data_IF_210948896630
#
_entry.id   IF_210948896630
#
_cell.length_a   1.000
_cell.length_b   1.000
_cell.length_c   1.000
_cell.angle_alpha   90.00
_cell.angle_beta   90.00
_cell.angle_gamma   90.00
#
_symmetry.space_group_name_H-M   'P 1'
#
loop_
_entity.id
_entity.type
_entity.pdbx_description
1 polymer ?
#
# COMPACT_ATOMS: atom_id res chain seq x y z
N UNK A 1 -18.21 -11.26 48.45
CA UNK A 1 -17.60 -10.27 48.15
C UNK A 1 -18.33 -9.76 47.35
N UNK A 2 -18.88 -8.91 46.57
CA UNK A 2 -19.60 -7.70 46.48
C UNK A 2 -18.73 -6.74 45.57
N UNK A 3 -19.37 -6.35 44.97
CA UNK A 3 -18.59 -4.71 44.62
C UNK A 3 -17.52 -4.60 43.76
N UNK A 4 -17.83 -4.12 42.64
CA UNK A 4 -17.49 -3.16 41.91
C UNK A 4 -18.36 -3.12 40.30
N UNK A 5 -19.58 -2.31 40.54
CA UNK A 5 -20.21 -1.63 39.54
C UNK A 5 -20.14 -0.30 39.06
N UNK A 6 -19.97 0.15 38.05
CA UNK A 6 -20.00 1.10 37.11
C UNK A 6 -18.41 2.34 36.87
N UNK A 7 -18.29 1.77 36.21
CA UNK A 7 -17.31 2.89 35.68
C UNK A 7 -17.42 3.14 33.86
N UNK A 8 -17.67 4.26 33.39
CA UNK A 8 -18.03 4.67 31.47
C UNK A 8 -19.53 4.97 30.96
N UNK A 9 -20.51 5.69 31.56
CA UNK A 9 -21.22 6.80 31.52
C UNK A 9 -20.52 7.34 31.48
N UNK A 10 -21.35 9.03 30.83
CA UNK A 10 -20.61 10.28 31.52
C UNK A 10 -19.34 10.63 30.60
N UNK A 11 -18.96 11.27 29.54
CA UNK A 11 -18.48 12.86 29.08
C UNK A 11 -19.25 12.90 27.42
N UNK A 12 -20.76 13.36 27.91
CA UNK A 12 -21.27 14.32 26.84
C UNK A 12 -22.20 15.39 27.77
N UNK A 13 -21.97 16.42 27.30
CA UNK A 13 -23.06 17.52 27.35
C UNK A 13 -22.39 18.29 29.03
N UNK A 14 -21.26 19.70 28.59
CA UNK A 14 -21.94 20.75 29.08
C UNK A 14 -21.20 21.69 28.39
N UNK A 15 -21.79 22.32 27.49
CA UNK A 15 -21.02 23.75 26.79
C UNK A 15 -23.18 24.55 26.75
N UNK A 16 -23.10 25.55 27.80
CA UNK A 16 -23.60 26.80 27.47
C UNK A 16 -24.11 27.57 28.63
N UNK A 17 -23.76 28.72 28.79
CA UNK A 17 -24.50 30.07 29.83
C UNK A 17 -23.55 30.25 31.32
N UNK A 18 -23.63 30.95 31.62
CA UNK A 18 -23.85 32.47 31.61
C UNK A 18 -23.02 33.67 32.13
N UNK A 19 -22.57 34.36 31.85
CA UNK A 19 -22.60 36.23 32.04
C UNK A 19 -21.91 36.26 33.17
N UNK A 20 -21.41 37.49 32.93
CA UNK A 20 -20.84 38.72 34.26
C UNK A 20 -19.18 39.00 34.00
N UNK A 21 -18.78 39.87 33.88
CA UNK A 21 -18.94 41.70 33.25
C UNK A 21 -17.63 42.63 33.21
N UNK A 22 -18.08 43.18 33.10
CA UNK A 22 -17.23 44.51 32.70
C UNK A 22 -16.17 44.73 32.31
N UNK A 23 -15.98 46.13 31.05
CA UNK A 23 -15.09 47.66 30.60
C UNK A 23 -14.26 46.94 30.35
N UNK A 24 -13.29 47.75 29.59
CA UNK A 24 -13.32 49.08 28.72
C UNK A 24 -12.37 49.53 27.59
N UNK A 25 -13.36 50.56 27.01
CA UNK A 25 -12.73 51.55 25.86
C UNK A 25 -11.85 50.84 24.57
N UNK A 26 -12.26 50.89 23.36
CA UNK A 26 -12.24 52.30 22.94
C UNK A 26 -12.40 52.55 21.39
N UNK A 27 -13.27 53.63 20.99
CA UNK A 27 -13.30 54.55 20.00
C UNK A 27 -13.51 54.39 18.49
N UNK A 28 -14.61 54.05 17.80
CA UNK A 28 -14.74 55.57 16.61
C UNK A 28 -14.26 54.75 15.59
N UNK A 29 -14.40 54.52 14.29
CA UNK A 29 -15.12 55.75 13.11
C UNK A 29 -15.80 55.06 11.91
N UNK A 30 -16.94 55.66 11.69
CA UNK A 30 -17.53 55.62 10.24
C UNK A 30 -17.02 55.26 8.98
N UNK A 31 -17.56 54.78 8.37
CA UNK A 31 -18.11 55.53 6.92
C UNK A 31 -18.96 54.89 6.38
N UNK A 32 -19.68 55.34 6.09
CA UNK A 32 -20.65 54.52 4.82
C UNK A 32 -20.49 55.06 3.41
N UNK A 33 -20.33 53.85 2.54
CA UNK A 33 -19.60 54.44 1.41
C UNK A 33 -20.73 53.53 0.32
N UNK A 34 -21.49 54.20 -0.55
CA UNK A 34 -22.44 53.54 -1.24
C UNK A 34 -21.62 54.01 -2.76
N UNK A 35 -21.33 53.12 -3.68
CA UNK A 35 -21.15 53.32 -4.33
C UNK A 35 -22.33 52.52 -5.76
N UNK A 36 -22.46 52.51 -6.76
CA UNK A 36 -23.28 52.38 -8.22
C UNK A 36 -22.77 50.94 -8.70
N UNK A 37 -23.21 50.33 -9.31
CA UNK A 37 -23.22 48.81 -10.12
C UNK A 37 -21.84 49.06 -11.22
N UNK A 38 -21.67 47.74 -11.07
CA UNK A 38 -21.21 47.44 -12.42
C UNK A 38 -21.07 46.04 -12.59
N UNK A 39 -21.58 45.66 -14.05
CA UNK A 39 -21.83 44.06 -14.14
C UNK A 39 -20.63 43.11 -13.50
N UNK A 40 -21.61 41.75 -13.84
CA UNK A 40 -21.14 40.74 -14.56
C UNK A 40 -19.61 39.98 -13.83
N UNK A 41 -19.23 39.34 -12.96
CA UNK A 41 -19.44 37.38 -13.30
C UNK A 41 -19.37 36.65 -12.02
N UNK A 42 -20.19 35.53 -11.78
CA UNK A 42 -20.92 34.71 -10.98
C UNK A 42 -19.94 33.78 -10.65
N UNK A 43 -19.43 33.81 -9.12
CA UNK A 43 -18.90 32.51 -8.67
C UNK A 43 -20.03 32.66 -7.91
N UNK A 44 -20.83 31.49 -8.06
CA UNK A 44 -21.58 30.39 -7.28
C UNK A 44 -21.04 29.94 -6.60
N UNK A 45 -21.05 30.80 -5.36
CA UNK A 45 -20.67 29.16 -4.10
C UNK A 45 -22.35 28.60 -3.87
N UNK A 46 -22.48 27.88 -4.17
CA UNK A 46 -23.66 27.09 -3.59
C UNK A 46 -23.03 26.81 -2.22
N UNK A 47 -23.72 27.45 -1.30
CA UNK A 47 -23.82 27.05 0.13
C UNK A 47 -25.66 26.19 0.02
N UNK A 48 -25.18 24.63 0.04
CA UNK A 48 -26.46 23.83 0.21
C UNK A 48 -26.61 24.30 1.59
N UNK A 49 -28.21 24.26 1.50
CA UNK A 49 -29.31 25.12 2.50
C UNK A 49 -30.24 24.11 3.39
N UNK A 50 -29.44 23.80 4.42
CA UNK A 50 -29.74 22.77 5.38
C UNK A 50 -31.19 23.14 6.00
N UNK A 51 -32.42 22.22 5.15
CA UNK A 51 -33.75 22.45 5.17
C UNK A 51 -34.31 21.67 6.98
N UNK A 52 -34.04 22.20 7.87
CA UNK A 52 -34.51 21.77 9.34
C UNK A 52 -35.60 21.45 9.34
N UNK A 53 -36.20 20.59 8.93
CA UNK A 53 -37.27 19.99 9.34
C UNK A 53 -37.12 18.96 10.26
N UNK A 54 -38.11 19.89 12.14
CA UNK A 54 -38.01 18.82 12.94
C UNK A 54 -39.13 17.59 12.56
N UNK A 55 -38.25 16.37 12.43
CA UNK A 55 -38.90 15.29 13.25
C UNK A 55 -37.47 14.11 12.37
N UNK A 56 -36.71 13.43 13.40
CA UNK A 56 -36.11 12.22 13.01
C UNK A 56 -34.63 13.24 12.51
N UNK A 57 -33.93 13.99 13.95
CA UNK A 57 -32.83 13.74 14.11
C UNK A 57 -32.08 12.31 13.51
N UNK A 58 -31.63 11.53 12.60
CA UNK A 58 -30.71 11.34 12.14
C UNK A 58 -30.31 12.24 11.24
N UNK A 59 -28.87 13.31 11.79
CA UNK A 59 -27.57 14.17 10.92
C UNK A 59 -27.24 12.43 9.94
N UNK A 60 -27.45 12.85 8.87
CA UNK A 60 -26.82 12.00 7.89
C UNK A 60 -25.30 12.18 7.57
N UNK A 61 -24.69 12.05 8.20
CA UNK A 61 -23.38 12.78 7.93
C UNK A 61 -22.92 12.71 6.55
N UNK A 62 -22.94 12.54 5.69
CA UNK A 62 -22.17 12.56 4.22
C UNK A 62 -20.97 12.99 4.15
N UNK A 63 -20.00 12.33 4.70
CA UNK A 63 -18.80 12.61 4.47
C UNK A 63 -18.05 12.36 3.19
N UNK A 64 -18.00 13.46 2.05
CA UNK A 64 -17.36 13.72 1.01
C UNK A 64 -15.91 13.33 0.79
N UNK A 65 -15.74 11.99 0.74
CA UNK A 65 -14.55 11.34 1.07
C UNK A 65 -14.29 11.45 -0.59
N UNK A 66 -13.17 12.41 -0.96
CA UNK A 66 -12.99 12.38 -2.40
C UNK A 66 -11.76 11.70 -2.52
N UNK A 67 -11.98 10.44 -3.45
CA UNK A 67 -11.28 9.65 -3.95
C UNK A 67 -10.83 10.11 -5.20
N UNK A 68 -9.02 10.19 -5.39
CA UNK A 68 -8.18 10.53 -6.46
C UNK A 68 -8.24 9.06 -6.94
N UNK A 69 -8.96 8.56 -7.68
CA UNK A 69 -8.27 7.63 -8.87
C UNK A 69 -8.04 8.06 -9.95
N UNK A 70 -7.19 7.41 -10.79
CA UNK A 70 -6.92 7.43 -11.99
C UNK A 70 -7.90 6.74 -12.80
N UNK A 71 -8.62 6.81 -12.77
CA UNK A 71 -9.91 6.09 -13.81
C UNK A 71 -11.26 6.97 -13.40
N UNK A 72 -11.44 7.41 -14.82
CA UNK A 72 -12.85 8.72 -15.04
C UNK A 72 -13.59 7.45 -15.54
N UNK A 73 -15.36 7.79 -14.96
CA UNK A 73 -16.27 6.86 -15.53
C UNK A 73 -16.27 5.23 -14.82
N UNK A 74 -15.17 4.81 -13.95
CA UNK A 74 -15.33 3.57 -13.26
C UNK A 74 -16.02 3.58 -12.21
N UNK A 75 -16.86 2.22 -12.24
CA UNK A 75 -17.67 1.79 -11.12
C UNK A 75 -17.07 1.54 -9.73
N UNK A 76 -17.91 1.97 -8.71
CA UNK A 76 -16.81 1.62 -7.33
C UNK A 76 -17.79 1.19 -6.66
N UNK A 77 -16.77 -0.11 -5.89
CA UNK A 77 -17.54 -1.07 -5.00
C UNK A 77 -16.55 -0.99 -3.73
N UNK A 78 -16.82 -1.09 -2.87
CA UNK A 78 -15.96 -1.30 -1.70
C UNK A 78 -16.02 -2.61 -0.85
N UNK A 79 -15.26 -3.40 -0.76
CA UNK A 79 -15.40 -5.01 -0.71
C UNK A 79 -14.12 -5.07 1.13
N UNK A 80 -15.25 -5.62 1.57
CA UNK A 80 -14.14 -6.79 2.80
C UNK A 80 -13.12 -7.29 2.51
N UNK A 81 -12.00 -7.45 2.62
CA UNK A 81 -10.68 -8.34 2.24
C UNK A 81 -10.68 -9.46 1.40
N UNK A 82 -12.07 -10.29 1.58
CA UNK A 82 -12.12 -11.32 1.06
C UNK A 82 -13.66 -11.62 0.38
N UNK A 83 -13.66 -10.36 -0.21
CA UNK A 83 -14.21 -9.77 -1.35
C UNK A 83 -16.04 -9.80 -1.47
N UNK A 84 -16.36 -9.58 0.35
CA UNK A 84 -17.80 -9.68 -0.08
C UNK A 84 -17.65 -7.92 0.25
N UNK A 85 -19.10 -7.69 -1.12
CA UNK A 85 -19.12 -6.50 -1.30
C UNK A 85 -20.07 -6.08 -0.26
N UNK A 86 -19.49 -4.55 0.94
CA UNK A 86 -20.36 -4.03 1.79
C UNK A 86 -21.03 -2.80 1.04
N UNK A 87 -20.58 -2.14 0.11
CA UNK A 87 -21.14 -0.68 -0.68
C UNK A 87 -20.99 -0.41 -2.06
N UNK A 88 -21.88 -0.60 -2.98
CA UNK A 88 -21.40 -0.02 -4.23
C UNK A 88 -22.32 1.35 -4.23
N UNK A 89 -21.32 2.51 -5.02
CA UNK A 89 -21.13 3.74 -5.48
C UNK A 89 -21.50 3.50 -6.81
N UNK A 90 -21.63 5.53 -7.21
CA UNK A 90 -21.91 5.06 -8.03
C UNK A 90 -20.76 5.38 -8.98
N UNK A 91 -20.87 5.18 -10.58
CA UNK A 91 -19.64 5.78 -11.08
C UNK A 91 -18.59 6.61 -11.02
N UNK A 92 -17.31 6.86 -10.91
CA UNK A 92 -16.38 8.25 -11.06
C UNK A 92 -16.84 9.33 -11.99
N UNK A 93 -16.46 10.82 -11.34
CA UNK A 93 -17.09 12.02 -12.18
C UNK A 93 -15.91 11.79 -13.50
N UNK A 94 -16.11 12.45 -14.19
CA UNK A 94 -15.57 13.62 -15.09
C UNK A 94 -14.12 13.70 -14.79
N UNK A 95 -13.65 13.85 -13.52
CA UNK A 95 -12.19 13.68 -13.20
C UNK A 95 -11.54 12.47 -12.28
N UNK A 96 -12.25 11.69 -12.10
CA UNK A 96 -12.09 10.56 -12.02
C UNK A 96 -11.77 10.02 -9.96
N UNK A 97 -13.05 11.22 -9.57
CA UNK A 97 -13.75 11.07 -8.12
C UNK A 97 -14.60 10.46 -7.76
N UNK A 98 -14.89 9.92 -6.45
CA UNK A 98 -16.13 9.22 -6.00
C UNK A 98 -16.59 9.76 -4.47
N UNK A 99 -17.19 9.20 -4.12
CA UNK A 99 -17.75 9.45 -2.54
C UNK A 99 -18.66 8.46 -2.29
N UNK A 100 -18.52 8.34 -0.96
CA UNK A 100 -18.81 6.87 -0.33
C UNK A 100 -19.81 7.49 1.54
N UNK A 101 -20.87 6.80 1.30
CA UNK A 101 -21.60 7.03 2.80
C UNK A 101 -21.60 6.49 3.46
N UNK A 102 -20.53 6.97 4.45
CA UNK A 102 -19.60 6.41 5.33
C UNK A 102 -20.53 6.17 6.33
N UNK A 103 -21.90 6.07 6.84
CA UNK A 103 -22.86 5.37 7.71
C UNK A 103 -23.32 4.58 7.46
N UNK A 104 -23.74 4.62 5.42
CA UNK A 104 -23.97 3.27 5.19
C UNK A 104 -23.19 2.36 5.13
N UNK A 105 -21.73 2.30 4.97
CA UNK A 105 -20.72 2.09 4.90
C UNK A 105 -20.20 1.40 6.39
N UNK A 106 -20.50 2.15 7.42
CA UNK A 106 -20.08 1.57 8.65
C UNK A 106 -21.42 0.61 9.44
N UNK A 107 -22.76 0.95 8.88
CA UNK A 107 -23.91 -0.20 8.86
C UNK A 107 -23.45 -1.65 7.99
N UNK A 108 -23.18 -1.34 7.13
CA UNK A 108 -22.84 -2.75 5.98
C UNK A 108 -21.49 -3.53 7.19
N UNK A 109 -20.68 -2.88 7.76
CA UNK A 109 -19.60 -3.49 8.42
C UNK A 109 -19.85 -4.01 9.61
N UNK A 110 -20.88 -3.33 10.20
CA UNK A 110 -21.22 -3.94 11.68
C UNK A 110 -22.51 -4.90 11.19
N UNK A 111 -22.84 -4.89 9.87
CA UNK A 111 -23.79 -6.45 9.79
C UNK A 111 -23.13 -7.69 9.22
N UNK A 112 -21.95 -7.18 9.07
CA UNK A 112 -20.91 -8.58 8.32
C UNK A 112 -20.43 -8.72 9.35
N UNK A 113 -19.41 -7.64 9.86
CA UNK A 113 -18.37 -8.61 11.55
C UNK A 113 -17.79 -7.00 12.01
N UNK A 114 -18.15 -6.55 12.76
CA UNK A 114 -17.06 -5.55 13.85
C UNK A 114 -16.02 -5.62 13.85
N UNK A 115 -15.08 -6.77 13.48
CA UNK A 115 -13.59 -7.35 13.09
C UNK A 115 -12.63 -6.49 11.89
N UNK A 116 -13.57 -5.95 11.23
CA UNK A 116 -13.06 -5.63 9.81
C UNK A 116 -12.32 -4.34 10.16
N UNK A 117 -11.11 -4.20 10.42
CA UNK A 117 -10.35 -2.72 9.76
C UNK A 117 -10.10 -2.46 8.73
N UNK A 118 -9.77 -3.33 7.88
CA UNK A 118 -9.30 -2.43 6.31
C UNK A 118 -10.78 -2.95 5.55
N UNK A 119 -10.66 -2.22 4.53
CA UNK A 119 -11.60 -2.25 3.53
C UNK A 119 -11.15 -2.24 2.66
N UNK A 120 -10.97 -2.72 0.98
CA UNK A 120 -10.98 -3.09 -0.24
C UNK A 120 -11.67 -1.85 -0.93
N UNK A 121 -11.18 -0.53 -1.49
CA UNK A 121 -11.96 -0.06 -2.76
C UNK A 121 -11.29 -0.44 -3.80
N UNK A 122 -12.32 -1.28 -4.56
CA UNK A 122 -12.30 -1.54 -5.77
C UNK A 122 -13.13 -0.70 -7.10
N UNK A 123 -12.51 0.25 -8.04
CA UNK A 123 -12.42 0.97 -9.38
C UNK A 123 -12.46 -0.11 -10.38
N UNK A 124 -13.46 -0.41 -11.26
CA UNK A 124 -13.74 -1.29 -12.18
C UNK A 124 -14.24 -0.45 -13.03
N UNK A 125 -13.66 -0.84 -14.55
CA UNK A 125 -14.09 -0.36 -15.61
C UNK A 125 -13.09 1.29 -16.04
N UNK A 126 -13.57 1.61 -17.02
CA UNK A 126 -13.32 3.55 -17.30
C UNK A 126 -12.20 3.50 -18.11
N UNK A 127 -11.31 5.18 -17.83
CA UNK A 127 -10.27 5.19 -18.89
C UNK A 127 -9.37 5.59 -17.98
N UNK A 128 -7.74 5.61 -18.38
CA UNK A 128 -6.96 5.67 -17.40
C UNK A 128 -6.51 7.43 -18.22
N UNK A 129 -6.60 7.94 -16.80
CA UNK A 129 -6.00 9.47 -17.04
C UNK A 129 -4.98 9.84 -17.45
N UNK A 130 -4.15 8.79 -17.29
CA UNK A 130 -2.04 9.34 -17.22
C UNK A 130 -1.71 8.35 -19.05
N UNK A 131 -2.43 8.21 -19.56
CA UNK A 131 -2.22 7.79 -21.14
C UNK A 131 -3.68 7.63 -21.47
N UNK A 132 -3.62 8.62 -22.68
CA UNK A 132 -4.71 9.10 -23.32
C UNK A 132 -5.86 8.21 -24.30
N UNK A 133 -6.80 7.53 -23.51
CA UNK A 133 -7.49 6.44 -24.45
C UNK A 133 -7.54 5.59 -23.92
N UNK A 134 -6.57 4.85 -22.83
CA UNK A 134 -6.14 3.32 -22.46
C UNK A 134 -7.60 3.26 -21.46
N UNK A 135 -8.54 1.98 -22.52
CA UNK A 135 -9.69 1.67 -21.50
C UNK A 135 -9.50 0.27 -20.20
N UNK A 136 -9.20 0.93 -19.35
CA UNK A 136 -9.24 -0.07 -18.02
C UNK A 136 -10.46 -1.27 -18.01
N UNK A 137 -10.20 -2.53 -18.56
CA UNK A 137 -11.24 -3.66 -18.64
C UNK A 137 -11.20 -4.03 -17.79
N UNK A 138 -10.66 -4.05 -16.77
CA UNK A 138 -10.28 -5.02 -15.13
C UNK A 138 -10.73 -4.25 -14.35
N UNK A 139 -9.97 -4.23 -13.01
CA UNK A 139 -10.45 -3.50 -11.74
C UNK A 139 -9.09 -2.86 -11.38
N UNK A 140 -8.86 -1.50 -10.70
CA UNK A 140 -7.88 -0.97 -9.63
C UNK A 140 -8.34 -1.27 -8.55
N UNK A 141 -7.72 -1.22 -7.33
CA UNK A 141 -7.73 -1.38 -6.11
C UNK A 141 -7.08 -0.63 -4.78
N UNK A 142 -7.10 -0.82 -3.67
CA UNK A 142 -6.52 -0.13 -2.92
C UNK A 142 -7.06 -0.25 -1.41
N UNK A 143 -6.10 -0.78 -0.48
CA UNK A 143 -6.28 -0.78 1.04
C UNK A 143 -6.97 0.38 1.73
N UNK A 144 -8.03 0.82 2.37
CA UNK A 144 -8.05 1.79 3.48
C UNK A 144 -8.22 1.51 4.80
N UNK A 145 -8.12 1.55 5.86
CA UNK A 145 -8.34 1.28 7.16
C UNK A 145 -9.90 1.69 7.16
N UNK A 146 -10.89 1.00 8.14
CA UNK A 146 -11.74 1.64 8.32
C UNK A 146 -12.11 2.94 9.21
N UNK A 147 -11.09 3.30 10.01
CA UNK A 147 -10.86 4.58 10.57
C UNK A 147 -10.56 5.54 9.85
N UNK A 148 -9.53 5.27 8.86
CA UNK A 148 -9.60 6.45 7.87
C UNK A 148 -10.85 7.13 6.87
N UNK A 149 -11.23 6.22 6.25
CA UNK A 149 -12.56 6.39 5.92
C UNK A 149 -13.36 7.37 6.44
N UNK A 150 -13.25 7.74 7.78
CA UNK A 150 -13.94 8.39 8.55
C UNK A 150 -12.92 9.82 8.40
N UNK A 151 -11.88 10.18 7.57
CA UNK A 151 -10.66 11.50 8.21
C UNK A 151 -11.40 12.33 6.85
N UNK A 152 -11.75 12.32 6.16
CA UNK A 152 -12.12 13.31 5.20
C UNK A 152 -11.30 13.37 3.84
N UNK A 153 -9.66 12.85 4.39
CA UNK A 153 -8.67 12.62 3.44
C UNK A 153 -8.78 12.21 2.27
N UNK A 154 -8.41 12.44 1.25
CA UNK A 154 -8.22 12.04 -0.69
C UNK A 154 -7.36 10.31 -0.05
N UNK A 155 -7.69 9.15 -0.58
CA UNK A 155 -6.97 8.25 -1.04
C UNK A 155 -7.03 7.90 -2.49
N UNK A 156 -5.80 7.50 -2.86
CA UNK A 156 -5.65 7.08 -4.43
C UNK A 156 -5.96 5.94 -4.40
N UNK A 157 -6.39 5.33 -5.65
CA UNK A 157 -6.42 3.88 -6.39
C UNK A 157 -5.82 3.64 -7.47
N UNK A 158 -4.28 3.08 -7.17
CA UNK A 158 -3.05 3.11 -8.73
C UNK A 158 -2.97 2.00 -8.71
N UNK A 159 -1.98 1.57 -9.35
CA UNK A 159 -1.04 0.43 -9.87
C UNK A 159 -0.37 -0.19 -8.97
N UNK A 160 0.15 0.89 -8.11
CA UNK A 160 0.41 0.17 -7.08
C UNK A 160 0.13 -0.19 -5.51
N UNK A 161 -0.82 0.86 -5.69
CA UNK A 161 -2.37 0.29 -4.22
C UNK A 161 -2.45 -0.95 -4.57
N UNK A 162 -2.90 -0.94 -6.12
CA UNK A 162 -3.42 -2.48 -6.62
C UNK A 162 -2.75 -3.40 -6.25
N UNK A 163 -1.17 -3.55 -6.68
CA UNK A 163 -0.76 -4.60 -6.69
C UNK A 163 -0.70 -5.23 -5.08
N UNK A 164 -0.08 -4.38 -4.41
CA UNK A 164 0.00 -4.77 -2.70
C UNK A 164 -1.76 -4.79 -2.21
N UNK A 165 -2.55 -4.60 -2.92
CA UNK A 165 -3.88 -5.17 -2.33
C UNK A 165 -4.00 -6.49 -3.30
N UNK A 166 -3.75 -6.81 -4.58
CA UNK A 166 -3.89 -7.97 -4.77
C UNK A 166 -3.47 -9.13 -4.21
N UNK A 167 -2.16 -8.97 -3.62
CA UNK A 167 -1.11 -9.43 -2.87
C UNK A 167 -1.55 -9.75 -1.89
N UNK A 168 -2.21 -8.94 -0.84
CA UNK A 168 -2.69 -9.16 0.62
C UNK A 168 -4.62 -9.57 0.60
N UNK A 169 -5.36 -9.04 -0.42
CA UNK A 169 -6.54 -9.50 -0.72
C UNK A 169 -7.32 -10.82 -0.63
N UNK A 170 -6.33 -11.67 -0.32
CA UNK A 170 -7.05 -13.36 -0.11
C UNK A 170 -6.22 -13.68 1.40
N UNK A 171 -6.23 -12.74 2.19
CA UNK A 171 -5.19 -13.10 3.49
C UNK A 171 -6.86 -13.12 4.08
N UNK A 172 -6.76 -13.94 5.57
CA UNK A 172 -7.92 -14.45 6.40
C UNK A 172 -7.70 -13.08 7.27
N UNK A 173 -6.60 -12.77 8.04
CA UNK A 173 -6.28 -11.30 8.81
C UNK A 173 -5.25 -10.21 8.19
N UNK A 174 -5.45 -9.15 8.38
CA UNK A 174 -4.73 -8.20 7.62
C UNK A 174 -4.21 -6.87 8.75
N UNK A 175 -3.12 -7.04 9.11
CA UNK A 175 -2.38 -6.00 10.18
C UNK A 175 -1.71 -5.04 9.26
N UNK A 176 -1.78 -4.09 9.74
CA UNK A 176 -0.85 -2.74 9.33
C UNK A 176 0.64 -3.01 8.84
N UNK A 177 0.64 -3.92 10.09
CA UNK A 177 2.30 -4.13 9.68
C UNK A 177 2.86 -5.32 8.55
N UNK A 178 1.41 -5.89 8.46
CA UNK A 178 1.74 -6.75 6.95
C UNK A 178 1.56 -6.09 5.89
N UNK A 179 0.66 -5.01 5.95
CA UNK A 179 1.04 -3.67 4.61
C UNK A 179 2.39 -3.53 4.35
N UNK A 180 2.91 -2.46 5.84
CA UNK A 180 4.11 -2.00 5.37
C UNK A 180 4.92 -2.97 5.19
N UNK A 181 4.73 -4.12 5.35
CA UNK A 181 5.87 -5.40 5.08
C UNK A 181 5.50 -5.43 3.23
N UNK A 182 4.12 -5.54 3.09
CA UNK A 182 3.98 -6.36 1.03
C UNK A 182 4.55 -4.89 1.06
N UNK A 183 4.74 -3.63 1.35
CA UNK A 183 4.81 -2.61 0.93
C UNK A 183 6.06 -2.41 0.19
N UNK A 184 6.78 -2.89 1.23
CA UNK A 184 8.40 -2.72 1.27
C UNK A 184 9.07 -3.55 0.49
N UNK A 185 8.74 -4.85 0.53
CA UNK A 185 8.90 -6.04 -0.31
C UNK A 185 8.96 -5.60 -2.00
N UNK A 186 7.27 -5.13 -2.12
CA UNK A 186 6.88 -4.45 -3.59
C UNK A 186 7.52 -3.19 -4.39
N UNK A 187 9.22 -2.73 -3.19
CA UNK A 187 9.85 -1.77 -3.29
C UNK A 187 8.77 -0.07 -3.75
N UNK A 188 7.80 -0.36 -2.69
CA UNK A 188 7.29 1.53 -2.33
C UNK A 188 8.19 2.15 -1.46
N UNK A 189 8.17 3.35 -1.93
CA UNK A 189 9.47 4.35 -1.20
C UNK A 189 8.81 4.99 -0.06
N UNK A 190 9.32 5.58 0.65
CA UNK A 190 8.95 6.62 1.60
C UNK A 190 8.38 7.79 0.89
N UNK A 191 6.88 7.85 1.32
CA UNK A 191 6.49 9.22 0.30
C UNK A 191 6.40 10.31 1.10
N UNK A 192 6.18 10.60 2.45
CA UNK A 192 5.91 11.71 3.06
C UNK A 192 7.20 11.66 4.00
N UNK A 193 8.30 10.91 3.88
CA UNK A 193 9.57 11.42 4.40
C UNK A 193 9.77 11.17 6.00
N UNK A 194 8.84 10.31 6.43
CA UNK A 194 8.67 9.59 8.01
C UNK A 194 10.45 8.78 8.26
N UNK A 195 10.82 8.07 7.25
CA UNK A 195 11.66 7.05 7.24
C UNK A 195 11.13 5.42 7.39
N UNK A 196 9.70 5.52 7.27
CA UNK A 196 9.11 4.19 7.21
C UNK A 196 8.57 4.31 5.80
N UNK A 197 8.29 2.76 5.27
CA UNK A 197 7.26 2.57 4.53
C UNK A 197 6.00 1.49 5.20
N UNK A 198 4.56 2.75 5.22
CA UNK A 198 3.91 2.21 5.88
C UNK A 198 2.69 2.71 4.68
N UNK A 199 1.33 2.52 4.82
CA UNK A 199 -0.53 2.93 4.60
C UNK A 199 0.00 4.35 4.14
N UNK A 200 -0.03 5.26 4.80
CA UNK A 200 -0.02 6.51 4.73
C UNK A 200 0.74 6.86 2.95
N UNK A 201 2.16 6.03 3.12
CA UNK A 201 2.65 6.52 1.65
C UNK A 201 2.42 5.83 0.60
N UNK A 202 1.71 4.61 0.69
CA UNK A 202 0.77 3.92 -0.45
C UNK A 202 -0.59 5.27 -0.33
N UNK A 203 -1.20 5.60 0.34
CA UNK A 203 -2.47 6.99 0.46
C UNK A 203 -2.07 8.08 -0.62
N UNK A 204 -0.71 8.93 0.05
CA UNK A 204 -0.30 9.87 -0.78
C UNK A 204 0.63 9.67 -1.74
N UNK A 205 0.48 8.83 -2.26
CA UNK A 205 1.29 8.78 -3.57
C UNK A 205 0.67 8.44 -4.57
N UNK A 206 1.12 9.67 -5.54
CA UNK A 206 0.74 10.18 -7.11
C UNK A 206 2.04 10.00 -7.83
N UNK A 207 1.13 9.27 -8.69
CA UNK A 207 2.07 8.86 -10.07
C UNK A 207 2.47 10.07 -10.56
N UNK A 208 1.83 11.19 -10.75
CA UNK A 208 2.83 12.46 -11.51
C UNK A 208 3.83 13.21 -10.32
N UNK A 209 3.99 12.76 -9.08
CA UNK A 209 5.48 13.24 -8.43
C UNK A 209 6.00 12.30 -8.29
N UNK A 210 5.78 11.14 -8.01
CA UNK A 210 6.24 9.88 -7.78
C UNK A 210 6.69 8.61 -8.69
N UNK A 211 7.70 8.90 -9.27
CA UNK A 211 7.40 7.72 -10.03
C UNK A 211 8.13 6.98 -9.54
N UNK A 212 7.81 6.19 -8.88
CA UNK A 212 9.06 4.50 -8.34
C UNK A 212 9.20 3.45 -8.94
N UNK A 213 10.01 2.70 -8.47
CA UNK A 213 10.73 1.38 -9.73
C UNK A 213 9.55 0.23 -9.07
N UNK A 214 8.69 0.67 -8.32
CA UNK A 214 7.57 -0.57 -8.08
C UNK A 214 6.44 -0.03 -9.51
N UNK A 215 6.28 0.91 -9.22
CA UNK A 215 5.15 1.83 -10.44
C UNK A 215 5.79 0.60 -11.94
N UNK A 216 7.05 1.03 -11.90
CA UNK A 216 7.47 0.96 -13.30
C UNK A 216 7.69 -0.61 -13.71
N UNK A 217 7.27 -1.75 -12.52
CA UNK A 217 7.12 -2.96 -12.71
C UNK A 217 5.83 -2.82 -12.56
N UNK A 218 4.84 -2.68 -11.94
CA UNK A 218 3.33 -2.84 -12.01
C UNK A 218 3.04 -2.39 -13.19
N UNK A 219 3.35 -1.49 -14.00
CA UNK A 219 3.21 -1.52 -15.56
C UNK A 219 3.53 -2.63 -16.23
N UNK A 220 4.65 -3.06 -16.22
CA UNK A 220 5.05 -3.91 -17.21
C UNK A 220 4.39 -5.51 -17.01
N UNK A 221 4.17 -5.54 -15.67
CA UNK A 221 3.70 -7.13 -15.07
C UNK A 221 2.13 -7.32 -14.67
N UNK A 222 1.91 -6.07 -14.60
CA UNK A 222 0.47 -6.10 -13.75
C UNK A 222 -0.81 -5.60 -14.61
N UNK A 223 -0.46 -4.30 -14.90
CA UNK A 223 -1.19 -3.05 -16.08
C UNK A 223 -1.59 -3.75 -17.38
N UNK A 224 -1.03 -4.56 -17.98
CA UNK A 224 -1.59 -5.29 -19.23
C UNK A 224 -2.76 -6.28 -19.01
N UNK A 225 -2.58 -7.04 -17.58
CA UNK A 225 -3.43 -7.84 -17.39
C UNK A 225 -4.88 -7.06 -17.51
N UNK A 226 -4.79 -6.09 -16.00
CA UNK A 226 -5.96 -5.27 -16.03
C UNK A 226 -6.43 -4.46 -17.02
N UNK A 227 -5.42 -3.92 -18.30
CA UNK A 227 -6.19 -3.43 -19.43
C UNK A 227 -7.13 -4.24 -20.17
N UNK A 228 -6.68 -5.96 -20.39
CA UNK A 228 -7.46 -6.84 -20.65
C UNK A 228 -8.63 -7.36 -20.34
N UNK A 229 -8.82 -6.62 -18.99
CA UNK A 229 -9.46 -7.83 -17.81
C UNK A 229 -8.98 -9.05 -17.68
N UNK A 230 -8.06 -9.55 -17.95
CA UNK A 230 -7.24 -10.84 -17.41
C UNK A 230 -6.91 -11.27 -15.89
N UNK A 231 -7.80 -11.73 -15.36
CA UNK A 231 -8.04 -12.19 -14.01
C UNK A 231 -6.53 -12.96 -13.77
N UNK A 232 -6.98 -14.25 -14.93
CA UNK A 232 -5.83 -15.42 -14.71
C UNK A 232 -4.55 -14.79 -14.17
N UNK A 233 -4.30 -13.77 -15.59
CA UNK A 233 -3.10 -12.99 -15.68
C UNK A 233 -2.74 -12.21 -14.37
N UNK A 234 -3.71 -11.59 -13.76
CA UNK A 234 -3.49 -10.87 -12.55
C UNK A 234 -3.27 -11.73 -10.93
N UNK A 235 -3.64 -12.97 -11.04
CA UNK A 235 -3.71 -14.41 -9.67
C UNK A 235 -2.28 -14.95 -10.16
N UNK A 236 -1.94 -14.98 -11.70
CA UNK A 236 -0.49 -15.54 -12.04
C UNK A 236 0.56 -14.53 -11.54
N UNK A 237 0.70 -12.85 -11.62
CA UNK A 237 1.21 -12.37 -11.04
C UNK A 237 1.47 -12.21 -9.45
N UNK A 238 0.27 -12.61 -8.94
CA UNK A 238 0.16 -12.38 -7.44
C UNK A 238 1.28 -13.74 -6.89
N UNK A 239 0.77 -15.22 -7.93
CA UNK A 239 1.51 -16.16 -7.51
C UNK A 239 3.38 -15.91 -7.84
N UNK A 240 3.58 -15.02 -8.91
CA UNK A 240 4.91 -15.11 -9.27
C UNK A 240 5.62 -14.20 -7.77
N UNK A 241 4.93 -13.22 -7.54
CA UNK A 241 5.17 -12.05 -6.58
C UNK A 241 5.23 -12.93 -4.85
N UNK A 242 4.75 -13.58 -4.66
CA UNK A 242 4.52 -14.48 -3.51
C UNK A 242 5.97 -15.12 -3.61
N UNK A 243 6.12 -16.38 -4.89
CA UNK A 243 7.45 -17.27 -5.25
C UNK A 243 8.77 -16.41 -4.78
N UNK A 244 8.65 -14.95 -5.50
CA UNK A 244 9.89 -14.11 -5.52
C UNK A 244 9.73 -13.79 -3.94
N UNK A 245 9.14 -12.96 -3.16
CA UNK A 245 8.98 -12.40 -1.98
C UNK A 245 8.26 -12.54 -0.78
N UNK A 246 9.08 -13.03 0.23
CA UNK A 246 8.32 -13.55 1.08
C UNK A 246 7.11 -13.04 2.18
N UNK A 247 6.08 -13.84 2.25
CA UNK A 247 5.06 -13.09 2.43
C UNK A 247 4.62 -13.06 3.77
N UNK A 248 4.87 -13.77 4.34
CA UNK A 248 4.74 -14.52 5.86
C UNK A 248 6.11 -13.36 6.66
N UNK A 249 4.63 -12.95 7.71
CA UNK A 249 5.41 -12.23 8.51
C UNK A 249 5.34 -12.55 10.29
N UNK A 250 6.68 -13.04 10.61
CA UNK A 250 6.25 -13.63 11.87
C UNK A 250 6.18 -12.46 12.87
N UNK A 251 5.61 -12.92 14.25
CA UNK A 251 5.42 -11.98 15.49
C UNK A 251 6.55 -13.00 16.33
N UNK A 252 7.59 -12.15 17.12
CA UNK A 252 8.77 -12.34 17.80
C UNK A 252 8.67 -11.68 19.04
N UNK A 253 8.54 -12.85 20.28
CA UNK A 253 8.92 -12.01 21.26
C UNK A 253 10.06 -12.80 22.09
N UNK A 254 10.86 -11.95 22.51
CA UNK A 254 12.00 -12.36 22.87
C UNK A 254 11.95 -12.42 24.38
N UNK A 255 12.55 -13.55 24.95
CA UNK A 255 12.67 -13.82 26.10
C UNK A 255 14.22 -14.16 26.72
N UNK A 256 14.32 -13.83 28.04
CA UNK A 256 15.78 -14.26 28.57
C UNK A 256 16.90 -15.18 27.77
N UNK A 257 16.34 -16.36 27.76
CA UNK A 257 16.82 -17.15 26.53
C UNK A 257 15.78 -17.95 25.35
N UNK A 258 14.94 -17.45 25.36
CA UNK A 258 13.94 -17.97 23.92
C UNK A 258 13.61 -17.54 23.30
N UNK A 259 13.25 -17.47 21.70
CA UNK A 259 12.25 -16.74 20.97
C UNK A 259 11.22 -17.18 20.74
N UNK A 260 9.51 -16.79 21.12
CA UNK A 260 8.12 -17.06 21.42
C UNK A 260 7.71 -16.07 19.59
N UNK A 261 8.05 -17.21 18.61
CA UNK A 261 7.62 -16.87 17.20
C UNK A 261 5.85 -17.44 16.94
N UNK A 262 5.00 -16.58 16.86
CA UNK A 262 3.93 -16.87 16.05
C UNK A 262 3.76 -16.41 14.40
N UNK A 263 3.39 -17.05 13.88
CA UNK A 263 3.06 -16.58 12.37
C UNK A 263 1.45 -15.41 12.16
N UNK A 264 1.68 -14.76 11.26
CA UNK A 264 0.69 -14.12 10.59
C UNK A 264 -0.39 -15.46 9.98
N UNK A 265 -1.71 -15.20 9.74
CA UNK A 265 -2.27 -16.12 9.04
C UNK A 265 -1.82 -15.81 7.45
N UNK A 266 -2.90 -17.12 6.90
CA UNK A 266 -2.46 -16.82 5.21
C UNK A 266 -3.31 -16.61 4.76
N UNK A 267 -3.73 -16.96 3.74
CA UNK A 267 -4.84 -17.48 2.54
C UNK A 267 -5.32 -18.38 2.64
N UNK A 268 -6.68 -18.60 2.50
CA UNK A 268 -7.84 -19.71 2.71
C UNK A 268 -7.06 -21.17 1.50
N UNK A 269 -6.65 -22.26 1.76
CA UNK A 269 -6.26 -23.10 1.48
C UNK A 269 -4.51 -23.25 1.81
N UNK A 270 -3.89 -22.01 2.07
CA UNK A 270 -2.45 -22.13 2.29
C UNK A 270 -2.43 -22.77 3.48
N UNK A 271 -0.87 -22.98 3.87
CA UNK A 271 -0.08 -23.13 5.31
C UNK A 271 0.93 -23.06 5.44
N UNK A 272 1.41 -22.46 6.78
CA UNK A 272 2.87 -22.56 7.23
C UNK A 272 3.72 -23.36 6.90
N UNK A 273 4.70 -24.23 6.58
CA UNK A 273 5.92 -24.93 7.31
C UNK A 273 6.80 -24.67 7.40
N UNK A 274 6.94 -25.32 8.78
CA UNK A 274 8.78 -24.22 9.71
C UNK A 274 9.34 -25.84 10.03
N UNK A 275 10.18 -26.13 10.05
CA UNK A 275 11.50 -26.33 10.70
C UNK A 275 12.37 -25.95 11.28
N UNK A 276 13.33 -27.12 12.53
CA UNK A 276 13.92 -26.32 13.42
C UNK A 276 15.51 -27.05 12.85
N UNK A 277 16.46 -26.32 12.45
CA UNK A 277 17.56 -26.79 11.66
C UNK A 277 18.15 -27.20 13.43
N UNK A 278 18.36 -28.48 13.89
CA UNK A 278 19.21 -28.96 14.86
C UNK A 278 20.38 -30.08 14.32
N UNK A 279 21.16 -30.44 14.73
CA UNK A 279 22.73 -31.11 14.91
C UNK A 279 22.72 -31.51 13.07
N UNK A 280 22.60 -30.59 12.20
CA UNK A 280 22.95 -30.81 10.81
C UNK A 280 21.73 -31.27 10.06
N UNK A 281 20.15 -31.43 10.89
CA UNK A 281 18.85 -32.59 10.17
C UNK A 281 18.10 -30.86 10.20
N UNK A 282 16.67 -31.02 9.02
CA UNK A 282 16.33 -30.04 8.80
C UNK A 282 15.15 -31.14 8.75
N UNK A 283 13.88 -31.30 9.72
CA UNK A 283 12.31 -31.65 9.72
C UNK A 283 11.57 -30.54 9.69
N UNK A 284 11.27 -30.37 8.08
CA UNK A 284 9.87 -29.84 8.50
C UNK A 284 7.99 -29.97 9.07
N UNK A 285 8.06 -29.33 9.73
CA UNK A 285 6.00 -29.71 10.20
C UNK A 285 5.39 -28.75 9.69
N UNK A 286 4.32 -29.51 9.37
CA UNK A 286 2.80 -28.00 8.69
C UNK A 286 2.30 -27.39 10.27
N UNK A 287 1.85 -26.03 9.99
CA UNK A 287 1.62 -25.12 10.45
C UNK A 287 0.09 -24.63 10.27
N UNK A 288 -1.10 -25.36 10.92
CA UNK A 288 -2.00 -25.24 10.69
C UNK A 288 -3.40 -23.98 11.13
N UNK A 289 -1.99 -23.35 12.32
CA UNK A 289 -3.06 -22.73 13.11
C UNK A 289 -2.34 -21.77 13.93
N UNK A 290 -2.57 -20.72 15.16
CA UNK A 290 -1.50 -19.93 15.95
C UNK A 290 -1.26 -20.49 17.00
N UNK A 291 -0.56 -21.55 17.34
CA UNK A 291 0.65 -21.81 17.98
C UNK A 291 2.09 -21.21 17.88
N UNK A 292 2.15 -21.06 19.51
CA UNK A 292 3.83 -20.02 19.56
C UNK A 292 4.99 -21.48 19.99
N UNK A 293 5.68 -21.06 18.57
CA UNK A 293 6.63 -21.56 18.70
C UNK A 293 7.92 -21.15 19.14
N UNK A 294 8.42 -22.05 19.90
CA UNK A 294 9.41 -21.76 20.69
C UNK A 294 11.09 -21.75 20.11
N UNK A 295 11.41 -20.88 19.53
CA UNK A 295 12.97 -21.48 19.12
C UNK A 295 13.66 -20.93 20.48
N UNK A 296 15.09 -22.08 21.28
CA UNK A 296 15.76 -21.75 22.24
C UNK A 296 17.36 -21.48 21.94
N UNK A 297 17.92 -20.82 22.33
CA UNK A 297 19.28 -20.35 22.19
C UNK A 297 20.61 -21.56 20.98
N UNK A 298 20.69 -20.42 20.19
CA UNK A 298 21.85 -21.32 19.04
C UNK A 298 20.74 -21.90 18.19
N UNK A 299 19.83 -21.63 18.09
CA UNK A 299 18.70 -22.29 17.48
C UNK A 299 18.02 -21.78 16.09
N UNK A 300 17.56 -22.30 14.79
CA UNK A 300 17.58 -21.97 13.04
C UNK A 300 16.55 -22.30 13.04
N UNK A 301 15.70 -21.45 13.03
CA UNK A 301 13.73 -21.82 12.70
C UNK A 301 13.85 -21.14 10.90
N UNK A 302 13.72 -22.47 9.99
CA UNK A 302 13.12 -22.03 9.12
C UNK A 302 11.78 -21.94 8.74
N UNK A 303 11.02 -20.73 7.41
CA UNK A 303 9.85 -20.89 7.61
C UNK A 303 9.36 -20.88 6.02
N UNK A 304 8.44 -21.13 5.58
CA UNK A 304 7.60 -20.38 4.28
C UNK A 304 6.30 -20.81 4.67
N UNK A 305 5.39 -19.94 3.71
CA UNK A 305 4.14 -20.60 3.07
C UNK A 305 4.13 -21.43 2.14
N UNK A 306 2.90 -22.11 2.27
CA UNK A 306 3.05 -22.79 0.90
C UNK A 306 1.23 -23.30 0.61
N UNK A 307 0.86 -23.31 -0.54
CA UNK A 307 -0.30 -23.44 -0.94
C UNK A 307 -0.76 -25.44 -0.81
N UNK A 308 -2.22 -25.37 -0.25
CA UNK A 308 -2.89 -26.70 -0.68
C UNK A 308 -2.50 -28.11 -1.99
N UNK A 309 -2.03 -27.08 -2.36
CA UNK A 309 -2.33 -27.76 -4.29
C UNK A 309 -0.61 -27.79 -4.79
N UNK A 310 0.55 -27.81 -3.44
CA UNK A 310 1.78 -28.21 -3.66
C UNK A 310 2.65 -27.00 -4.35
N UNK A 311 2.69 -25.40 -4.14
CA UNK A 311 3.75 -25.18 -4.37
C UNK A 311 4.18 -24.28 -2.85
N UNK A 312 5.75 -24.39 -2.53
CA UNK A 312 5.61 -23.92 -1.47
C UNK A 312 6.37 -22.42 -1.46
N UNK A 313 5.96 -21.14 -1.50
CA UNK A 313 6.87 -19.62 -1.89
C UNK A 313 7.91 -19.52 -0.87
N UNK A 314 8.81 -18.42 -1.16
CA UNK A 314 10.08 -18.46 -0.90
C UNK A 314 10.35 -18.95 1.05
N UNK A 315 11.16 -19.45 0.90
CA UNK A 315 11.99 -19.61 2.60
C UNK A 315 12.88 -18.39 3.08
N UNK A 316 12.09 -18.66 3.84
CA UNK A 316 13.00 -17.91 4.93
C UNK A 316 13.58 -18.62 6.21
N UNK A 317 14.37 -17.35 7.05
CA UNK A 317 14.77 -18.68 8.74
C UNK A 317 14.67 -17.40 9.38
N UNK A 318 15.01 -17.26 10.65
CA UNK A 318 15.03 -16.85 11.81
C UNK A 318 16.18 -17.49 13.07
N UNK A 319 17.32 -16.91 13.07
CA UNK A 319 18.89 -17.23 14.01
C UNK A 319 18.20 -16.17 14.99
N UNK A 320 18.94 -17.58 15.84
CA UNK A 320 18.82 -16.67 17.50
C UNK A 320 19.88 -17.34 18.15
N UNK A 321 20.59 -16.60 18.67
CA UNK A 321 22.26 -16.70 19.59
C UNK A 321 22.28 -16.88 20.42
N UNK A 322 20.72 -16.51 21.48
CA UNK A 322 20.51 -16.36 22.45
C UNK A 322 21.06 -14.74 23.51
N UNK A 323 21.05 -14.01 22.51
CA UNK A 323 21.46 -12.64 22.84
C UNK A 323 20.50 -11.95 22.32
N UNK A 324 20.72 -12.07 20.89
CA UNK A 324 19.92 -11.43 19.66
C UNK A 324 19.28 -12.05 18.31
N UNK A 325 18.24 -12.05 18.20
CA UNK A 325 18.22 -12.74 16.58
C UNK A 325 18.41 -11.67 15.47
N UNK A 326 18.27 -12.80 14.69
CA UNK A 326 18.43 -12.35 13.18
C UNK A 326 17.31 -12.90 12.19
N UNK A 327 16.48 -12.02 11.89
CA UNK A 327 15.98 -12.84 10.67
C UNK A 327 16.45 -12.54 9.48
N UNK A 328 16.72 -13.72 8.46
CA UNK A 328 17.32 -13.62 6.86
C UNK A 328 15.67 -13.36 6.45
N UNK A 329 15.43 -11.80 6.02
CA UNK A 329 14.49 -11.49 5.00
C UNK A 329 15.28 -11.88 3.39
N UNK A 330 16.79 -12.21 3.82
CA UNK A 330 17.69 -11.62 2.52
C UNK A 330 17.80 -10.10 2.72
N UNK A 331 17.98 -9.54 3.48
CA UNK A 331 18.82 -8.58 3.48
C UNK A 331 20.04 -8.63 2.65
N UNK A 332 19.98 -7.60 1.47
CA UNK A 332 20.77 -7.17 -0.04
C UNK A 332 20.50 -8.20 -1.05
N UNK A 333 19.33 -8.25 -1.57
CA UNK A 333 19.47 -8.13 -3.00
C UNK A 333 18.98 -6.51 -2.76
N UNK A 334 19.75 -5.43 -3.49
CA UNK A 334 19.70 -4.40 -3.48
C UNK A 334 18.81 -4.38 -4.70
N UNK A 335 17.09 -3.77 -4.61
CA UNK A 335 16.62 -3.53 -5.56
C UNK A 335 16.63 -3.17 -6.92
N UNK A 336 17.23 -3.72 -7.91
CA UNK A 336 17.80 -3.53 -9.18
C UNK A 336 18.36 -2.35 -9.18
N UNK A 337 19.81 -1.45 -9.59
CA UNK A 337 20.05 -0.64 -9.34
C UNK A 337 19.02 0.30 -10.34
N UNK A 338 18.54 1.25 -10.39
CA UNK A 338 18.27 2.45 -11.08
C UNK A 338 19.52 2.38 -12.31
N UNK A 339 18.38 2.09 -13.29
CA UNK A 339 19.39 1.50 -14.78
C UNK A 339 18.62 2.97 -15.17
N UNK A 340 18.72 3.71 -15.06
CA UNK A 340 18.41 5.21 -15.78
C UNK A 340 18.76 5.30 -17.01
N UNK A 341 17.77 4.97 -18.10
CA UNK A 341 18.27 5.51 -19.49
C UNK A 341 19.70 6.15 -19.82
N UNK A 342 19.41 6.96 -18.88
CA UNK A 342 20.71 7.90 -18.86
C UNK A 342 21.95 7.64 -19.11
N UNK A 343 21.90 6.51 -17.87
CA UNK A 343 23.03 5.44 -17.68
C UNK A 343 23.40 4.05 -18.41
N UNK A 344 22.31 3.83 -18.92
CA UNK A 344 22.43 2.94 -20.14
C UNK A 344 23.22 3.62 -20.95
N UNK A 345 22.88 4.60 -21.51
CA UNK A 345 23.20 5.55 -22.62
C UNK A 345 24.27 5.78 -22.36
N UNK A 346 24.92 6.42 -21.45
CA UNK A 346 26.54 6.70 -20.87
C UNK A 346 27.07 5.34 -20.90
N UNK A 347 26.77 4.45 -20.45
CA UNK A 347 27.45 2.89 -20.44
C UNK A 347 27.74 2.86 -21.57
N UNK A 348 26.69 2.36 -22.29
CA UNK A 348 26.73 2.21 -24.06
C UNK A 348 27.93 2.85 -24.75
N UNK A 349 27.98 4.08 -24.66
CA UNK A 349 28.53 5.46 -25.20
C UNK A 349 29.94 4.89 -24.72
N UNK A 350 29.93 4.50 -23.23
CA UNK A 350 31.88 3.97 -22.85
C UNK A 350 32.26 3.15 -23.39
N UNK A 351 31.12 2.05 -23.38
CA UNK A 351 31.56 1.26 -24.10
C UNK A 351 32.10 0.98 -25.46
N UNK A 352 31.23 2.04 -26.27
CA UNK A 352 31.44 2.22 -27.90
C UNK A 352 32.91 2.57 -27.67
N UNK A 353 33.28 3.83 -27.12
CA UNK A 353 34.59 4.74 -27.12
C UNK A 353 35.48 3.94 -26.68
N UNK A 354 35.20 2.30 -25.75
CA UNK A 354 36.26 1.47 -25.00
C UNK A 354 37.23 0.58 -26.47
N UNK A 355 35.57 -0.18 -26.91
CA UNK A 355 35.91 -0.86 -27.79
C UNK A 355 36.57 -0.01 -29.33
N UNK A 356 36.14 1.02 -29.36
CA UNK A 356 36.93 1.64 -30.58
C UNK A 356 38.70 2.39 -30.14
N UNK A 357 38.53 2.31 -28.94
CA UNK A 357 40.08 2.45 -27.80
C UNK A 357 40.91 0.98 -28.34
N UNK A 358 40.33 0.28 -28.01
CA UNK A 358 40.47 -1.13 -27.67
C UNK A 358 41.10 -1.70 -29.60
N UNK A 359 40.36 -1.48 -30.27
CA UNK A 359 40.45 -1.54 -32.20
C UNK A 359 41.78 -1.05 -33.00
N UNK A 360 41.80 0.68 -31.97
CA UNK A 360 42.88 1.18 -32.41
C UNK A 360 44.40 0.63 -31.93
N UNK A 361 44.31 0.19 -30.82
CA UNK A 361 45.26 -0.30 -29.98
C UNK A 361 46.00 -1.33 -30.53
N UNK A 362 45.21 -2.46 -30.90
CA UNK A 362 45.18 -3.64 -31.79
C UNK A 362 45.93 -3.47 -32.94
N UNK A 363 45.27 -2.31 -33.77
CA UNK A 363 46.33 -2.14 -35.17
C UNK A 363 47.40 -1.04 -34.55
N UNK A 364 47.81 -0.36 -33.55
CA UNK A 364 49.00 -0.38 -33.55
C UNK A 364 49.86 -0.95 -32.82
N UNK A 365 49.15 -2.07 -32.29
CA UNK A 365 50.15 -3.12 -31.62
C UNK A 365 50.42 -4.17 -33.10
N UNK A 366 50.21 -4.25 -34.01
CA UNK A 366 50.13 -4.76 -35.30
C UNK A 366 51.07 -3.90 -36.12
N UNK A 367 51.02 -3.24 -36.18
CA UNK A 367 51.78 -2.03 -37.18
C UNK A 367 53.06 -2.07 -36.07
N UNK A 368 53.25 -2.45 -34.49
CA UNK A 368 54.68 -2.19 -33.72
C UNK A 368 55.13 -3.59 -34.02
N UNK A 369 54.13 -4.81 -34.24
CA UNK A 369 54.70 -6.20 -34.54
C UNK A 369 55.37 -6.30 -36.09
N UNK A 370 54.56 -5.50 -36.69
CA UNK A 370 55.48 -5.23 -38.33
C UNK A 370 56.62 -4.58 -38.34
N UNK A 371 56.52 -3.45 -37.45
CA UNK A 371 57.75 -2.30 -37.56
C UNK A 371 58.97 -3.41 -37.08
N UNK A 372 58.81 -4.35 -35.46
CA UNK A 372 59.73 -5.00 -35.20
C UNK A 372 60.37 -5.77 -36.22
N UNK A 373 59.50 -6.71 -36.95
CA UNK A 373 59.96 -7.73 -37.57
C UNK A 373 60.59 -7.36 -38.58
N UNK A 374 60.10 -6.17 -39.19
CA UNK A 374 61.17 -5.31 -40.47
C UNK A 374 62.74 -4.98 -39.66
N UNK A 375 62.56 -4.95 -38.44
CA UNK A 375 63.84 -4.36 -37.88
C UNK A 375 64.98 -5.91 -36.70
N UNK A 376 64.14 -6.84 -37.45
CA UNK A 376 64.77 -8.14 -37.65
C UNK A 376 64.43 -8.93 -35.95
N UNK A 377 63.67 -8.51 -35.07
CA UNK A 377 62.98 -9.16 -34.05
C UNK A 377 61.99 -10.27 -34.16
#
# INVERSE_FOLDING_TARGET
MKNYINILIIILAALVTTACGSDKTSTQSSDNVTIDKNEDDDIGIEHEVVNLNEDTDKIVRVVNVELEGPVKNSMISVQSLDGFELLQSNSTDGNGRYSIDVEKLSHAIQQESDEIIFVRIVASGGEDTGNKNAIIKGSLSSLISVQQLTTLESHNVNLLTTGVSDVIGKMISVTAKKIEHVSFLMGVEDINGDHKVNIADLHLYKIAIHQSRAENYFRQHLLPNIMQGDNSGVDSFVVQTKQQNPTVLPVIQKDESTLLISFTDVAEGNYIQYGYFTHGELAFTTYFKPDILTLNRDGILYYQECSGISECFKMQRILFDGIDYFHDYLEYETAPQVINDDVISSLENSLLATTQSIANLDEKIKDQEEDLKAIGY
#
